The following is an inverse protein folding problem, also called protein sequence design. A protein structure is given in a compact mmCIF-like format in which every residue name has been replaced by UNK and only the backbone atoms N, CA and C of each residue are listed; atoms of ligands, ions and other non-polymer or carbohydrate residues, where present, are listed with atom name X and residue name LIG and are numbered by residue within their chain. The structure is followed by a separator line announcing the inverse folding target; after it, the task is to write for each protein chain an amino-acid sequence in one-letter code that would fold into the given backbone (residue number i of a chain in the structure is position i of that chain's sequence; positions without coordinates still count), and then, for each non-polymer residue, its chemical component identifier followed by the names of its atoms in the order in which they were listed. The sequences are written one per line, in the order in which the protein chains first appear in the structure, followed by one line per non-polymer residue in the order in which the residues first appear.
data_IF_052738030537
#
_entry.id   IF_052738030537
#
_cell.length_a   1.000
_cell.length_b   1.000
_cell.length_c   1.000
_cell.angle_alpha   90.00
_cell.angle_beta   90.00
_cell.angle_gamma   90.00
#
_symmetry.space_group_name_H-M   'P 1'
#
loop_
_entity.id
_entity.type
_entity.pdbx_description
1 polymer ?
2 non-polymer ?
3 water ?
#
# COMPACT_ATOMS: atom_id res chain seq x y z
N UNK A 8 9.35 7.92 -30.35
CA UNK A 8 10.66 8.31 -29.74
C UNK A 8 10.65 9.83 -29.51
N UNK A 9 11.49 10.28 -28.57
CA UNK A 9 11.58 11.69 -28.19
C UNK A 9 10.36 12.19 -27.45
N UNK A 10 9.27 11.42 -27.44
CA UNK A 10 8.09 11.86 -26.72
C UNK A 10 7.74 10.81 -25.65
N UNK A 11 8.76 10.15 -25.14
CA UNK A 11 8.57 9.15 -24.10
C UNK A 11 8.88 9.79 -22.75
N UNK A 12 8.07 9.49 -21.75
CA UNK A 12 8.34 10.04 -20.42
C UNK A 12 8.55 8.82 -19.56
N UNK A 13 9.74 8.68 -19.00
CA UNK A 13 10.02 7.52 -18.19
C UNK A 13 9.88 7.84 -16.71
N UNK A 14 9.02 7.09 -16.03
CA UNK A 14 8.84 7.28 -14.61
C UNK A 14 9.81 6.42 -13.82
N UNK A 15 10.32 6.98 -12.74
CA UNK A 15 11.27 6.27 -11.89
C UNK A 15 10.85 6.51 -10.44
N UNK A 16 10.73 5.44 -9.68
CA UNK A 16 10.34 5.56 -8.28
C UNK A 16 11.36 4.88 -7.43
N UNK A 17 11.89 5.63 -6.47
CA UNK A 17 12.85 5.09 -5.53
C UNK A 17 12.33 5.49 -4.16
N UNK A 18 12.53 4.64 -3.15
CA UNK A 18 12.02 4.93 -1.81
C UNK A 18 12.94 5.79 -0.95
N UNK A 19 14.25 5.56 -1.06
CA UNK A 19 15.19 6.31 -0.22
C UNK A 19 16.12 7.31 -0.90
N UNK A 20 16.39 8.38 -0.16
CA UNK A 20 17.26 9.48 -0.58
C UNK A 20 18.52 9.11 -1.33
N UNK A 21 19.35 8.26 -0.76
CA UNK A 21 20.62 7.89 -1.36
C UNK A 21 20.67 7.70 -2.89
N UNK A 22 20.03 6.67 -3.41
CA UNK A 22 20.08 6.47 -4.87
C UNK A 22 19.35 7.53 -5.66
N UNK A 23 18.22 7.99 -5.12
CA UNK A 23 17.43 9.01 -5.78
C UNK A 23 18.26 10.26 -5.98
N UNK A 24 19.11 10.58 -5.00
CA UNK A 24 19.97 11.75 -5.07
C UNK A 24 20.89 11.72 -6.26
N UNK A 25 21.53 10.58 -6.49
CA UNK A 25 22.46 10.46 -7.62
C UNK A 25 21.74 10.72 -8.95
N UNK A 26 20.55 10.16 -9.11
CA UNK A 26 19.75 10.33 -10.32
C UNK A 26 19.25 11.75 -10.41
N UNK A 27 18.79 12.27 -9.28
CA UNK A 27 18.25 13.63 -9.21
C UNK A 27 19.31 14.65 -9.63
N UNK A 28 20.52 14.51 -9.11
CA UNK A 28 21.63 15.41 -9.43
C UNK A 28 22.00 15.36 -10.93
N UNK A 29 21.66 14.26 -11.59
CA UNK A 29 21.95 14.13 -13.01
C UNK A 29 20.81 14.65 -13.90
N UNK A 30 19.70 15.05 -13.31
CA UNK A 30 18.57 15.56 -14.11
C UNK A 30 18.78 16.98 -14.65
N UNK A 31 18.52 17.17 -15.94
CA UNK A 31 18.68 18.49 -16.53
C UNK A 31 17.35 19.24 -16.48
N UNK A 32 17.41 20.55 -16.31
CA UNK A 32 16.20 21.37 -16.26
C UNK A 32 15.27 20.78 -15.22
N UNK A 33 15.89 20.39 -14.10
CA UNK A 33 15.19 19.79 -13.00
C UNK A 33 14.31 20.75 -12.26
N UNK A 34 13.13 20.27 -11.89
CA UNK A 34 12.20 21.04 -11.09
C UNK A 34 11.67 20.08 -10.06
N UNK A 35 11.20 20.61 -8.93
CA UNK A 35 10.68 19.75 -7.89
C UNK A 35 9.25 20.10 -7.54
N UNK A 36 8.42 19.06 -7.55
CA UNK A 36 6.99 19.16 -7.25
C UNK A 36 6.81 18.34 -5.98
N UNK A 37 6.34 18.98 -4.90
CA UNK A 37 6.11 18.29 -3.64
C UNK A 37 4.62 18.05 -3.44
N UNK A 38 4.23 16.79 -3.26
CA UNK A 38 2.81 16.40 -3.09
C UNK A 38 2.60 15.17 -2.20
N UNK A 39 1.46 15.16 -1.50
CA UNK A 39 1.13 14.06 -0.62
C UNK A 39 2.30 13.53 0.19
N UNK A 40 3.29 14.39 0.46
CA UNK A 40 4.45 13.93 1.21
C UNK A 40 5.52 13.30 0.35
N UNK A 41 5.41 13.52 -0.97
CA UNK A 41 6.37 12.97 -1.93
C UNK A 41 7.00 14.07 -2.74
N UNK A 42 8.22 13.84 -3.19
CA UNK A 42 8.87 14.81 -4.03
C UNK A 42 8.94 14.16 -5.40
N UNK A 43 8.65 14.95 -6.43
CA UNK A 43 8.73 14.48 -7.80
C UNK A 43 9.67 15.42 -8.55
N UNK A 44 10.72 14.86 -9.13
CA UNK A 44 11.67 15.67 -9.89
C UNK A 44 11.44 15.37 -11.37
N UNK A 45 11.21 16.43 -12.13
CA UNK A 45 11.00 16.35 -13.57
C UNK A 45 12.22 16.98 -14.22
N UNK A 46 12.44 16.64 -15.48
CA UNK A 46 13.56 17.18 -16.24
C UNK A 46 13.96 16.07 -17.18
N UNK A 47 15.20 16.09 -17.68
CA UNK A 47 15.68 15.06 -18.59
C UNK A 47 16.93 14.38 -18.04
N UNK A 48 17.04 13.10 -18.32
CA UNK A 48 18.20 12.36 -17.87
C UNK A 48 18.92 12.04 -19.16
N UNK A 49 20.04 12.70 -19.38
CA UNK A 49 20.79 12.48 -20.59
C UNK A 49 19.87 12.57 -21.80
N UNK A 50 19.02 13.59 -21.82
CA UNK A 50 18.12 13.79 -22.94
C UNK A 50 16.70 13.21 -22.86
N UNK A 51 16.51 12.16 -22.07
CA UNK A 51 15.18 11.53 -21.98
C UNK A 51 14.33 12.18 -20.89
N UNK A 52 13.09 12.50 -21.23
CA UNK A 52 12.21 13.10 -20.25
C UNK A 52 11.93 12.06 -19.17
N UNK A 53 12.20 12.44 -17.92
CA UNK A 53 11.93 11.54 -16.83
C UNK A 53 11.13 12.25 -15.75
N UNK A 54 10.50 11.47 -14.88
CA UNK A 54 9.76 11.98 -13.73
C UNK A 54 10.19 11.00 -12.65
N UNK A 55 10.95 11.52 -11.69
CA UNK A 55 11.54 10.77 -10.59
C UNK A 55 10.85 11.10 -9.29
N UNK A 56 10.24 10.10 -8.68
CA UNK A 56 9.53 10.29 -7.41
C UNK A 56 10.25 9.55 -6.32
N UNK A 57 10.51 10.25 -5.22
CA UNK A 57 11.13 9.63 -4.05
C UNK A 57 9.91 9.26 -3.22
N UNK A 58 9.65 7.97 -3.09
CA UNK A 58 8.48 7.54 -2.33
C UNK A 58 9.00 7.27 -0.95
N UNK A 59 8.10 7.05 -0.02
CA UNK A 59 8.61 6.71 1.29
C UNK A 59 8.85 5.22 1.22
N UNK A 60 9.15 4.65 2.36
CA UNK A 60 9.40 3.24 2.50
C UNK A 60 8.10 2.49 2.79
N UNK A 61 7.91 1.33 2.17
CA UNK A 61 6.70 0.58 2.45
C UNK A 61 5.71 0.59 1.30
N UNK A 62 4.81 -0.37 1.35
CA UNK A 62 3.81 -0.55 0.31
C UNK A 62 2.86 0.61 0.10
N UNK A 63 2.32 1.15 1.19
CA UNK A 63 1.35 2.23 1.10
C UNK A 63 2.02 3.49 0.57
N UNK A 64 3.17 3.84 1.15
CA UNK A 64 3.91 5.02 0.68
C UNK A 64 4.21 4.86 -0.81
N UNK A 65 4.68 3.68 -1.19
CA UNK A 65 4.99 3.42 -2.61
C UNK A 65 3.72 3.52 -3.47
N UNK A 66 2.62 2.95 -2.99
CA UNK A 66 1.34 3.01 -3.73
C UNK A 66 0.88 4.46 -3.92
N UNK A 67 0.92 5.22 -2.84
CA UNK A 67 0.51 6.62 -2.83
C UNK A 67 1.39 7.33 -3.85
N UNK A 68 2.70 7.11 -3.76
CA UNK A 68 3.64 7.74 -4.70
C UNK A 68 3.39 7.32 -6.14
N UNK A 69 3.33 6.03 -6.37
CA UNK A 69 3.06 5.54 -7.71
C UNK A 69 1.74 6.12 -8.26
N UNK A 70 0.71 6.22 -7.41
CA UNK A 70 -0.58 6.74 -7.89
C UNK A 70 -0.45 8.21 -8.25
N UNK A 71 0.23 8.98 -7.41
CA UNK A 71 0.42 10.40 -7.66
C UNK A 71 1.22 10.62 -8.93
N UNK A 72 2.30 9.86 -9.06
CA UNK A 72 3.14 9.98 -10.24
C UNK A 72 2.33 9.66 -11.51
N UNK A 73 1.59 8.57 -11.48
CA UNK A 73 0.81 8.22 -12.66
C UNK A 73 -0.18 9.32 -13.02
N UNK A 74 -0.94 9.75 -12.03
CA UNK A 74 -1.94 10.79 -12.19
C UNK A 74 -1.43 12.14 -12.69
N UNK A 75 -0.35 12.64 -12.11
CA UNK A 75 0.17 13.94 -12.51
C UNK A 75 1.20 13.97 -13.61
N UNK A 76 1.99 12.91 -13.75
CA UNK A 76 3.02 12.93 -14.77
C UNK A 76 2.79 11.96 -15.91
N UNK A 77 1.79 11.09 -15.74
CA UNK A 77 1.44 10.10 -16.75
C UNK A 77 2.63 9.48 -17.50
N UNK A 78 3.64 8.98 -16.78
CA UNK A 78 4.79 8.39 -17.48
C UNK A 78 4.37 7.18 -18.32
N UNK A 79 5.12 6.91 -19.40
CA UNK A 79 4.81 5.78 -20.29
C UNK A 79 5.13 4.43 -19.67
N UNK A 80 6.15 4.39 -18.84
CA UNK A 80 6.54 3.15 -18.18
C UNK A 80 7.05 3.54 -16.81
N UNK A 81 7.16 2.57 -15.93
CA UNK A 81 7.66 2.87 -14.60
C UNK A 81 8.83 1.96 -14.32
N UNK A 82 9.88 2.55 -13.77
CA UNK A 82 11.05 1.80 -13.38
C UNK A 82 11.17 1.96 -11.88
N UNK A 83 11.05 0.85 -11.16
CA UNK A 83 11.22 0.94 -9.71
C UNK A 83 12.65 0.53 -9.42
N UNK A 84 13.36 1.37 -8.68
CA UNK A 84 14.76 1.10 -8.34
C UNK A 84 15.03 1.21 -6.83
N UNK A 85 16.25 0.87 -6.42
CA UNK A 85 16.61 0.94 -5.01
C UNK A 85 17.39 -0.29 -4.58
N UNK A 86 17.38 -0.59 -3.27
CA UNK A 86 18.09 -1.77 -2.77
C UNK A 86 17.14 -2.95 -2.64
N UNK A 87 17.68 -4.07 -2.18
CA UNK A 87 16.91 -5.27 -1.96
C UNK A 87 17.80 -6.28 -1.28
N UNK A 88 17.18 -7.26 -0.65
CA UNK A 88 17.94 -8.31 0.00
C UNK A 88 18.00 -9.41 -1.02
N UNK A 89 19.22 -9.86 -1.36
CA UNK A 89 19.38 -10.92 -2.35
C UNK A 89 19.03 -12.28 -1.78
N UNK A 90 18.32 -13.10 -2.55
CA UNK A 90 17.91 -14.42 -2.11
C UNK A 90 18.49 -15.52 -3.02
N UNK A 91 18.69 -15.20 -4.29
CA UNK A 91 19.26 -16.13 -5.27
C UNK A 91 20.74 -16.30 -4.87
N UNK A 92 21.22 -17.56 -4.80
CA UNK A 92 22.60 -17.92 -4.43
C UNK A 92 23.76 -17.22 -5.12
N UNK A 93 23.63 -16.89 -6.39
CA UNK A 93 24.75 -16.26 -7.06
C UNK A 93 24.84 -14.76 -6.84
N UNK A 94 23.89 -14.19 -6.10
CA UNK A 94 23.91 -12.75 -5.87
C UNK A 94 24.86 -12.33 -4.76
N UNK A 95 25.66 -11.31 -5.06
CA UNK A 95 26.60 -10.76 -4.09
C UNK A 95 26.16 -9.30 -3.94
N UNK A 96 26.58 -8.67 -2.86
CA UNK A 96 26.23 -7.27 -2.67
C UNK A 96 26.66 -6.52 -3.92
N UNK A 97 25.80 -5.62 -4.39
CA UNK A 97 26.12 -4.84 -5.58
C UNK A 97 25.49 -5.37 -6.85
N UNK A 98 25.28 -6.68 -6.92
CA UNK A 98 24.66 -7.28 -8.12
C UNK A 98 23.23 -6.78 -8.38
N UNK A 99 22.78 -6.94 -9.62
CA UNK A 99 21.48 -6.44 -10.02
C UNK A 99 20.37 -7.49 -10.06
N UNK A 100 19.16 -7.08 -9.69
CA UNK A 100 18.04 -8.00 -9.80
C UNK A 100 17.01 -7.31 -10.64
N UNK A 101 16.48 -8.05 -11.60
CA UNK A 101 15.49 -7.55 -12.52
C UNK A 101 14.29 -8.42 -12.36
N UNK A 102 13.18 -7.76 -12.13
CA UNK A 102 11.95 -8.48 -11.97
C UNK A 102 11.31 -8.90 -13.27
N UNK A 103 10.85 -10.14 -13.31
CA UNK A 103 10.05 -10.53 -14.45
C UNK A 103 8.66 -10.64 -13.80
N UNK A 104 8.61 -10.46 -12.48
CA UNK A 104 7.36 -10.56 -11.74
C UNK A 104 7.56 -10.09 -10.29
N UNK A 105 6.46 -9.61 -9.70
CA UNK A 105 6.45 -9.14 -8.32
C UNK A 105 5.21 -9.70 -7.59
N UNK A 106 5.41 -10.17 -6.36
CA UNK A 106 4.34 -10.72 -5.52
C UNK A 106 4.56 -10.24 -4.08
N UNK A 107 3.46 -10.03 -3.35
CA UNK A 107 3.54 -9.62 -1.95
C UNK A 107 3.87 -10.89 -1.20
N UNK A 108 4.88 -10.86 -0.35
CA UNK A 108 5.17 -12.09 0.38
C UNK A 108 4.43 -12.06 1.71
N UNK A 109 3.83 -10.93 2.04
CA UNK A 109 3.10 -10.79 3.30
C UNK A 109 1.58 -10.65 3.15
N UNK A 110 1.03 -10.98 1.99
CA UNK A 110 -0.41 -10.87 1.80
C UNK A 110 -0.96 -12.26 2.00
N UNK A 111 -2.06 -12.40 2.74
CA UNK A 111 -2.59 -13.74 2.94
C UNK A 111 -4.10 -13.83 3.16
N UNK A 112 -4.82 -14.21 2.11
CA UNK A 112 -6.25 -14.38 2.18
C UNK A 112 -6.57 -15.82 1.72
N UNK A 113 -5.62 -16.73 2.01
CA UNK A 113 -5.73 -18.15 1.65
C UNK A 113 -6.95 -18.73 2.34
N UNK A 114 -7.31 -18.18 3.48
CA UNK A 114 -8.51 -18.69 4.16
C UNK A 114 -9.71 -18.57 3.20
N UNK A 115 -9.63 -17.67 2.23
CA UNK A 115 -10.72 -17.55 1.26
C UNK A 115 -10.44 -18.27 -0.06
N UNK A 116 -9.41 -19.10 -0.11
CA UNK A 116 -9.12 -19.81 -1.34
C UNK A 116 -8.24 -19.07 -2.33
N UNK A 117 -7.66 -17.94 -1.92
CA UNK A 117 -6.77 -17.22 -2.82
C UNK A 117 -5.39 -17.82 -2.70
N UNK A 118 -4.61 -17.65 -3.75
CA UNK A 118 -3.26 -18.15 -3.75
C UNK A 118 -2.50 -17.33 -2.72
N UNK A 119 -1.54 -17.94 -2.03
CA UNK A 119 -0.80 -17.21 -1.03
C UNK A 119 -0.12 -15.99 -1.71
N UNK A 120 -0.12 -14.84 -1.05
CA UNK A 120 0.50 -13.64 -1.63
C UNK A 120 -0.47 -12.84 -2.48
N UNK A 121 -1.55 -13.49 -2.91
CA UNK A 121 -2.56 -12.84 -3.72
C UNK A 121 -3.61 -12.10 -2.90
N UNK A 122 -3.99 -10.91 -3.37
CA UNK A 122 -5.04 -10.14 -2.70
C UNK A 122 -6.27 -10.24 -3.60
N UNK A 123 -7.47 -10.28 -3.03
CA UNK A 123 -8.70 -10.40 -3.81
C UNK A 123 -8.80 -9.31 -4.86
N UNK A 124 -9.20 -9.67 -6.08
CA UNK A 124 -9.33 -8.69 -7.15
C UNK A 124 -8.02 -8.44 -7.88
N UNK A 125 -6.95 -9.09 -7.44
CA UNK A 125 -5.66 -8.91 -8.09
C UNK A 125 -5.16 -10.27 -8.57
N UNK A 126 -4.33 -10.28 -9.60
CA UNK A 126 -3.81 -11.56 -10.05
C UNK A 126 -2.82 -11.97 -8.95
N UNK A 127 -2.50 -13.26 -8.83
CA UNK A 127 -1.58 -13.73 -7.79
C UNK A 127 -0.23 -12.99 -7.86
N UNK A 128 0.16 -12.62 -9.08
CA UNK A 128 1.41 -11.92 -9.29
C UNK A 128 1.23 -10.90 -10.39
N UNK A 129 2.13 -9.92 -10.41
CA UNK A 129 2.11 -8.84 -11.37
C UNK A 129 3.33 -9.01 -12.26
N UNK A 130 3.09 -9.18 -13.54
CA UNK A 130 4.16 -9.38 -14.48
C UNK A 130 4.83 -8.12 -14.99
N UNK A 131 6.15 -8.12 -14.96
CA UNK A 131 6.89 -6.98 -15.47
C UNK A 131 6.80 -7.08 -16.99
N UNK A 132 6.99 -5.95 -17.65
CA UNK A 132 6.91 -5.84 -19.10
C UNK A 132 8.10 -6.50 -19.79
N UNK A 133 7.87 -7.36 -20.79
CA UNK A 133 8.95 -8.04 -21.51
C UNK A 133 9.94 -7.10 -22.18
N UNK A 134 9.45 -6.04 -22.82
CA UNK A 134 10.39 -5.14 -23.47
C UNK A 134 11.29 -4.52 -22.39
N UNK A 135 10.68 -4.08 -21.30
CA UNK A 135 11.48 -3.45 -20.27
C UNK A 135 12.52 -4.42 -19.70
N UNK A 136 12.11 -5.66 -19.46
CA UNK A 136 13.03 -6.65 -18.90
C UNK A 136 14.20 -6.89 -19.86
N UNK A 137 13.87 -7.07 -21.14
CA UNK A 137 14.88 -7.32 -22.15
C UNK A 137 15.85 -6.14 -22.21
N UNK A 138 15.29 -4.94 -22.20
CA UNK A 138 16.12 -3.75 -22.26
C UNK A 138 17.11 -3.83 -21.10
N UNK A 139 16.58 -4.03 -19.90
CA UNK A 139 17.39 -4.13 -18.70
C UNK A 139 18.48 -5.19 -18.83
N UNK A 140 18.15 -6.35 -19.37
CA UNK A 140 19.15 -7.43 -19.53
C UNK A 140 20.19 -6.97 -20.55
N UNK A 141 19.78 -6.13 -21.48
CA UNK A 141 20.72 -5.60 -22.48
C UNK A 141 21.75 -4.71 -21.78
N UNK A 142 21.26 -3.84 -20.89
CA UNK A 142 22.17 -2.98 -20.16
C UNK A 142 23.11 -3.82 -19.31
N UNK A 143 22.56 -4.81 -18.64
CA UNK A 143 23.33 -5.69 -17.79
C UNK A 143 24.50 -6.32 -18.56
N UNK A 144 24.21 -6.82 -19.76
CA UNK A 144 25.26 -7.42 -20.57
C UNK A 144 26.29 -6.37 -20.95
N UNK A 145 25.81 -5.22 -21.43
CA UNK A 145 26.67 -4.13 -21.84
C UNK A 145 27.57 -3.57 -20.76
N UNK A 146 27.08 -3.58 -19.52
CA UNK A 146 27.84 -3.04 -18.40
C UNK A 146 28.68 -4.13 -17.74
N UNK A 147 28.49 -5.36 -18.21
CA UNK A 147 29.22 -6.52 -17.69
C UNK A 147 29.02 -6.75 -16.18
N UNK A 148 27.77 -6.61 -15.73
CA UNK A 148 27.45 -6.76 -14.33
C UNK A 148 26.84 -8.13 -14.09
N UNK A 149 26.92 -8.65 -12.87
CA UNK A 149 26.29 -9.93 -12.59
C UNK A 149 24.85 -9.59 -12.20
N UNK A 150 23.90 -10.38 -12.68
CA UNK A 150 22.50 -10.08 -12.37
C UNK A 150 21.67 -11.33 -12.48
N UNK A 151 20.46 -11.25 -11.95
CA UNK A 151 19.54 -12.36 -11.98
C UNK A 151 18.14 -11.78 -12.23
N UNK A 152 17.40 -12.50 -13.07
CA UNK A 152 16.06 -12.13 -13.41
C UNK A 152 15.10 -13.14 -12.77
N UNK A 153 13.96 -12.65 -12.31
CA UNK A 153 13.02 -13.54 -11.69
C UNK A 153 12.06 -12.81 -10.78
N UNK A 154 11.41 -13.59 -9.92
CA UNK A 154 10.43 -13.10 -8.97
C UNK A 154 10.99 -12.28 -7.84
N UNK A 155 10.48 -11.07 -7.67
CA UNK A 155 10.87 -10.25 -6.54
C UNK A 155 9.66 -10.11 -5.61
N UNK A 156 9.85 -10.34 -4.32
CA UNK A 156 8.75 -10.21 -3.38
C UNK A 156 8.83 -9.02 -2.43
N UNK A 157 7.69 -8.41 -2.14
CA UNK A 157 7.66 -7.23 -1.26
C UNK A 157 6.80 -7.46 -0.03
N UNK A 158 7.10 -6.73 1.02
CA UNK A 158 6.33 -6.81 2.26
C UNK A 158 6.64 -5.58 3.07
N UNK A 159 5.89 -5.31 4.15
CA UNK A 159 6.20 -4.16 4.96
C UNK A 159 7.15 -4.46 6.12
N UNK A 160 8.08 -5.38 5.88
CA UNK A 160 9.07 -5.75 6.90
C UNK A 160 10.50 -5.84 6.35
N UNK A 161 11.46 -5.35 7.12
CA UNK A 161 12.85 -5.45 6.71
C UNK A 161 13.29 -6.84 7.12
N UNK A 162 13.52 -7.71 6.14
CA UNK A 162 13.90 -9.10 6.39
C UNK A 162 15.33 -9.17 6.91
N UNK A 163 15.47 -9.83 8.05
CA UNK A 163 16.76 -9.93 8.74
C UNK A 163 17.02 -11.32 9.32
N UNK A 164 16.91 -12.34 8.47
CA UNK A 164 17.13 -13.71 8.90
C UNK A 164 15.96 -14.26 9.71
N UNK A 165 16.27 -15.24 10.55
CA UNK A 165 15.27 -15.86 11.41
C UNK A 165 14.04 -16.37 10.64
N UNK A 166 12.86 -16.28 11.24
CA UNK A 166 11.64 -16.74 10.61
C UNK A 166 11.13 -15.85 9.44
N UNK A 167 11.44 -14.56 9.49
CA UNK A 167 11.02 -13.69 8.42
C UNK A 167 11.52 -14.25 7.08
N UNK A 168 12.82 -14.55 7.03
CA UNK A 168 13.45 -15.06 5.83
C UNK A 168 13.01 -16.46 5.44
N UNK A 169 13.04 -17.39 6.40
CA UNK A 169 12.66 -18.78 6.12
C UNK A 169 11.25 -18.92 5.54
N UNK A 170 10.32 -18.17 6.09
CA UNK A 170 8.93 -18.22 5.63
C UNK A 170 8.90 -17.80 4.15
N UNK A 171 9.63 -16.74 3.83
CA UNK A 171 9.68 -16.25 2.47
C UNK A 171 10.28 -17.31 1.56
N UNK A 172 11.41 -17.89 1.96
CA UNK A 172 12.08 -18.92 1.16
C UNK A 172 11.16 -20.13 0.97
N UNK A 173 10.35 -20.43 1.97
CA UNK A 173 9.42 -21.55 1.88
C UNK A 173 8.23 -21.19 0.98
N UNK A 174 7.65 -20.01 1.14
CA UNK A 174 6.49 -19.65 0.30
C UNK A 174 6.86 -19.31 -1.14
N UNK A 175 8.07 -18.79 -1.34
CA UNK A 175 8.47 -18.41 -2.68
C UNK A 175 9.88 -18.90 -2.91
N UNK A 176 10.04 -20.23 -3.02
CA UNK A 176 11.36 -20.82 -3.24
C UNK A 176 12.06 -20.22 -4.44
N UNK A 177 11.30 -19.73 -5.41
CA UNK A 177 11.93 -19.14 -6.60
C UNK A 177 12.28 -17.64 -6.49
N UNK A 178 11.85 -16.96 -5.41
CA UNK A 178 12.14 -15.53 -5.28
C UNK A 178 13.63 -15.23 -5.31
N UNK A 179 14.03 -14.21 -6.08
CA UNK A 179 15.45 -13.85 -6.15
C UNK A 179 15.85 -12.71 -5.21
N UNK A 180 14.87 -11.94 -4.77
CA UNK A 180 15.14 -10.80 -3.89
C UNK A 180 13.88 -10.37 -3.13
N UNK A 181 14.11 -9.68 -1.99
CA UNK A 181 13.02 -9.19 -1.16
C UNK A 181 13.28 -7.74 -0.81
N UNK A 182 12.23 -6.95 -0.86
CA UNK A 182 12.36 -5.55 -0.51
C UNK A 182 10.97 -5.06 -0.06
N UNK A 183 10.69 -3.76 -0.14
CA UNK A 183 9.41 -3.26 0.40
C UNK A 183 8.49 -2.38 -0.45
N UNK A 184 8.77 -2.19 -1.74
CA UNK A 184 7.91 -1.34 -2.56
C UNK A 184 7.47 -1.89 -3.92
N UNK A 185 8.36 -2.70 -4.50
CA UNK A 185 8.16 -3.28 -5.84
C UNK A 185 6.75 -3.74 -6.20
N UNK A 186 6.21 -4.64 -5.41
CA UNK A 186 4.88 -5.17 -5.74
C UNK A 186 3.76 -4.13 -5.58
N UNK A 187 3.96 -3.14 -4.72
CA UNK A 187 2.94 -2.12 -4.50
C UNK A 187 2.93 -1.26 -5.75
N UNK A 188 4.12 -1.01 -6.28
CA UNK A 188 4.25 -0.21 -7.48
C UNK A 188 3.65 -1.01 -8.65
N UNK A 189 4.03 -2.29 -8.76
CA UNK A 189 3.51 -3.18 -9.82
C UNK A 189 1.98 -3.22 -9.74
N UNK A 190 1.47 -3.35 -8.53
CA UNK A 190 0.03 -3.39 -8.30
C UNK A 190 -0.66 -2.13 -8.86
N UNK A 191 -0.16 -0.96 -8.50
CA UNK A 191 -0.74 0.29 -9.00
C UNK A 191 -0.64 0.42 -10.52
N UNK A 192 0.51 0.02 -11.08
CA UNK A 192 0.74 0.06 -12.52
C UNK A 192 -0.22 -0.90 -13.21
N UNK A 193 -0.40 -2.07 -12.60
CA UNK A 193 -1.33 -3.04 -13.17
C UNK A 193 -2.71 -2.38 -13.31
N UNK A 194 -3.17 -1.74 -12.23
CA UNK A 194 -4.49 -1.11 -12.22
C UNK A 194 -4.63 0.01 -13.20
N UNK A 195 -3.52 0.64 -13.53
CA UNK A 195 -3.54 1.71 -14.50
C UNK A 195 -3.08 1.22 -15.87
N UNK A 196 -2.75 -0.07 -15.95
CA UNK A 196 -2.29 -0.68 -17.19
C UNK A 196 -1.02 0.00 -17.71
N UNK A 197 -0.12 0.30 -16.79
CA UNK A 197 1.16 0.92 -17.13
C UNK A 197 2.32 -0.09 -17.00
N UNK A 198 3.12 -0.28 -18.07
CA UNK A 198 4.23 -1.23 -17.98
C UNK A 198 5.24 -0.84 -16.90
N UNK A 199 5.75 -1.84 -16.18
CA UNK A 199 6.76 -1.57 -15.17
C UNK A 199 7.87 -2.62 -15.19
N UNK A 200 8.96 -2.31 -14.51
CA UNK A 200 10.07 -3.22 -14.36
C UNK A 200 10.79 -2.76 -13.11
N UNK A 201 11.26 -3.73 -12.33
CA UNK A 201 11.98 -3.41 -11.12
C UNK A 201 13.44 -3.72 -11.38
N UNK A 202 14.31 -2.76 -11.12
CA UNK A 202 15.74 -2.96 -11.30
C UNK A 202 16.42 -2.48 -10.05
N UNK A 203 16.76 -3.41 -9.17
CA UNK A 203 17.39 -3.05 -7.91
C UNK A 203 18.77 -3.65 -7.75
N UNK A 204 19.54 -3.14 -6.80
CA UNK A 204 20.87 -3.69 -6.56
C UNK A 204 20.90 -4.24 -5.16
N UNK A 205 21.62 -5.34 -5.00
CA UNK A 205 21.72 -5.97 -3.73
C UNK A 205 22.51 -5.19 -2.69
N UNK A 206 21.90 -5.03 -1.52
CA UNK A 206 22.52 -4.34 -0.40
C UNK A 206 22.75 -5.29 0.79
N UNK A 207 22.18 -6.50 0.73
CA UNK A 207 22.30 -7.45 1.84
C UNK A 207 21.65 -8.73 1.37
N UNK A 208 21.82 -9.81 2.10
CA UNK A 208 21.22 -11.07 1.71
C UNK A 208 20.11 -11.42 2.71
N UNK A 209 19.53 -10.38 3.28
CA UNK A 209 18.41 -10.51 4.22
C UNK A 209 18.56 -11.55 5.34
N UNK A 210 19.78 -11.77 5.83
CA UNK A 210 20.00 -12.73 6.90
C UNK A 210 20.22 -11.94 8.19
N UNK A 211 20.67 -12.63 9.24
CA UNK A 211 20.95 -12.01 10.54
C UNK A 211 21.70 -10.68 10.49
N UNK A 212 22.60 -10.54 9.52
CA UNK A 212 23.39 -9.31 9.40
C UNK A 212 22.88 -8.31 8.37
N UNK A 213 21.66 -8.49 7.88
CA UNK A 213 21.16 -7.60 6.86
C UNK A 213 21.15 -6.12 7.23
N UNK A 214 20.92 -5.81 8.51
CA UNK A 214 20.90 -4.43 8.94
C UNK A 214 22.28 -3.74 8.86
N UNK A 215 23.34 -4.41 9.30
CA UNK A 215 24.67 -3.81 9.24
C UNK A 215 25.14 -3.81 7.78
N UNK A 216 24.86 -4.89 7.07
CA UNK A 216 25.25 -4.94 5.65
C UNK A 216 24.56 -3.78 4.93
N UNK A 217 23.24 -3.67 5.12
CA UNK A 217 22.46 -2.61 4.52
C UNK A 217 23.14 -1.30 4.84
N UNK A 218 23.47 -1.10 6.12
CA UNK A 218 24.13 0.13 6.56
C UNK A 218 25.48 0.41 5.91
N UNK A 219 26.24 -0.64 5.67
CA UNK A 219 27.55 -0.47 5.08
C UNK A 219 27.56 -0.43 3.56
N UNK A 220 26.63 -1.13 2.92
CA UNK A 220 26.65 -1.15 1.46
C UNK A 220 25.47 -0.51 0.77
N UNK A 221 24.68 0.31 1.47
CA UNK A 221 23.55 0.93 0.82
C UNK A 221 24.09 1.78 -0.31
N UNK A 222 25.21 2.44 -0.05
CA UNK A 222 25.87 3.29 -1.02
C UNK A 222 26.19 2.56 -2.33
N UNK A 223 26.83 1.41 -2.24
CA UNK A 223 27.16 0.69 -3.47
C UNK A 223 25.91 0.24 -4.18
N UNK A 224 24.89 -0.10 -3.42
CA UNK A 224 23.65 -0.53 -4.03
C UNK A 224 23.10 0.67 -4.78
N UNK A 225 23.14 1.84 -4.16
CA UNK A 225 22.63 3.06 -4.80
C UNK A 225 23.41 3.36 -6.08
N UNK A 226 24.72 3.16 -6.01
CA UNK A 226 25.59 3.42 -7.14
C UNK A 226 25.20 2.53 -8.31
N UNK A 227 25.17 1.22 -8.07
CA UNK A 227 24.83 0.26 -9.11
C UNK A 227 23.39 0.30 -9.62
N UNK A 228 22.42 0.52 -8.75
CA UNK A 228 21.03 0.60 -9.25
C UNK A 228 20.92 1.87 -10.09
N UNK A 229 21.46 2.99 -9.60
CA UNK A 229 21.39 4.26 -10.31
C UNK A 229 22.09 4.17 -11.66
N UNK A 230 23.23 3.48 -11.71
CA UNK A 230 23.96 3.31 -12.97
C UNK A 230 23.07 2.54 -13.94
N UNK A 231 22.44 1.48 -13.45
CA UNK A 231 21.56 0.68 -14.30
C UNK A 231 20.36 1.51 -14.76
N UNK A 232 19.72 2.22 -13.84
CA UNK A 232 18.58 3.01 -14.27
C UNK A 232 18.99 3.98 -15.35
N UNK A 233 20.07 4.72 -15.12
CA UNK A 233 20.55 5.70 -16.09
C UNK A 233 20.74 5.00 -17.41
N UNK A 234 21.31 3.79 -17.37
CA UNK A 234 21.54 3.02 -18.57
C UNK A 234 20.24 2.52 -19.20
N UNK A 235 19.27 2.14 -18.38
CA UNK A 235 18.01 1.66 -18.91
C UNK A 235 17.22 2.79 -19.59
N UNK A 236 17.21 3.96 -18.99
CA UNK A 236 16.50 5.08 -19.58
C UNK A 236 17.09 5.31 -20.96
N UNK A 237 18.41 5.38 -21.03
CA UNK A 237 19.07 5.60 -22.31
C UNK A 237 18.66 4.56 -23.32
N UNK A 238 18.83 3.29 -22.99
CA UNK A 238 18.47 2.22 -23.90
C UNK A 238 17.00 2.20 -24.28
N UNK A 239 16.11 2.58 -23.37
CA UNK A 239 14.70 2.57 -23.70
C UNK A 239 14.37 3.70 -24.67
N UNK A 240 15.09 4.81 -24.52
CA UNK A 240 14.88 5.99 -25.33
C UNK A 240 15.43 5.88 -26.73
N UNK A 241 16.56 5.21 -26.85
CA UNK A 241 17.19 5.08 -28.14
C UNK A 241 17.40 3.63 -28.51
N UNK A 242 18.59 3.09 -28.26
CA UNK A 242 18.82 1.70 -28.59
C UNK A 242 19.94 1.05 -27.81
N UNK B 11 -19.79 21.37 2.99
CA UNK B 11 -18.77 20.32 3.22
C UNK B 11 -18.97 19.04 2.40
N UNK B 12 -17.89 18.30 2.17
CA UNK B 12 -18.00 17.08 1.38
C UNK B 12 -17.41 15.91 2.17
N UNK B 13 -18.22 14.90 2.42
CA UNK B 13 -17.70 13.77 3.18
C UNK B 13 -17.19 12.65 2.26
N UNK B 14 -15.90 12.32 2.40
CA UNK B 14 -15.34 11.22 1.62
C UNK B 14 -15.64 9.92 2.36
N UNK B 15 -15.96 8.86 1.62
CA UNK B 15 -16.26 7.58 2.23
C UNK B 15 -15.56 6.47 1.44
N UNK B 16 -14.83 5.62 2.13
CA UNK B 16 -14.16 4.52 1.47
C UNK B 16 -14.50 3.16 2.09
N UNK B 17 -14.95 2.26 1.24
CA UNK B 17 -15.28 0.90 1.60
C UNK B 17 -14.56 -0.03 0.64
N UNK B 18 -14.17 -1.19 1.14
CA UNK B 18 -13.44 -2.14 0.32
C UNK B 18 -14.33 -3.01 -0.51
N UNK B 19 -15.37 -3.57 0.09
CA UNK B 19 -16.21 -4.48 -0.65
C UNK B 19 -17.56 -3.96 -1.12
N UNK B 20 -17.99 -4.49 -2.26
CA UNK B 20 -19.24 -4.09 -2.87
C UNK B 20 -20.36 -4.11 -1.86
N UNK B 21 -20.50 -5.19 -1.10
CA UNK B 21 -21.55 -5.27 -0.07
C UNK B 21 -21.66 -3.99 0.77
N UNK B 22 -20.57 -3.58 1.39
CA UNK B 22 -20.58 -2.41 2.27
C UNK B 22 -20.53 -1.08 1.53
N UNK B 23 -20.75 -1.10 0.23
CA UNK B 23 -20.69 0.10 -0.57
C UNK B 23 -21.97 0.27 -1.38
N UNK B 24 -22.54 -0.86 -1.74
CA UNK B 24 -23.74 -0.91 -2.55
C UNK B 24 -24.95 -0.25 -1.87
N UNK B 25 -25.20 -0.56 -0.61
CA UNK B 25 -26.32 0.06 0.09
C UNK B 25 -26.21 1.59 0.08
N UNK B 26 -24.99 2.10 0.20
CA UNK B 26 -24.76 3.55 0.23
C UNK B 26 -24.87 4.10 -1.18
N UNK B 27 -24.28 3.39 -2.14
CA UNK B 27 -24.31 3.78 -3.52
C UNK B 27 -25.78 3.98 -3.96
N UNK B 28 -26.65 3.04 -3.57
CA UNK B 28 -28.05 3.09 -3.92
C UNK B 28 -28.75 4.32 -3.35
N UNK B 29 -28.26 4.86 -2.25
CA UNK B 29 -28.89 6.03 -1.66
C UNK B 29 -28.36 7.39 -2.13
N UNK B 30 -27.26 7.39 -2.84
CA UNK B 30 -26.68 8.63 -3.31
C UNK B 30 -27.51 9.20 -4.47
N UNK B 31 -27.95 10.44 -4.35
CA UNK B 31 -28.77 11.10 -5.38
C UNK B 31 -27.92 12.11 -6.14
N UNK B 32 -28.37 12.57 -7.29
CA UNK B 32 -27.53 13.50 -8.09
C UNK B 32 -26.24 12.69 -8.30
N UNK B 33 -26.42 11.38 -8.45
CA UNK B 33 -25.31 10.44 -8.58
C UNK B 33 -24.60 10.35 -9.91
N UNK B 34 -23.28 10.39 -9.82
CA UNK B 34 -22.39 10.25 -10.98
C UNK B 34 -21.31 9.24 -10.61
N UNK B 35 -20.76 8.55 -11.60
CA UNK B 35 -19.75 7.55 -11.33
C UNK B 35 -18.48 7.86 -12.09
N UNK B 36 -17.37 7.92 -11.36
CA UNK B 36 -16.05 8.17 -11.95
C UNK B 36 -15.33 6.84 -11.78
N UNK B 37 -14.76 6.34 -12.86
CA UNK B 37 -14.06 5.06 -12.80
C UNK B 37 -12.58 5.24 -13.12
N UNK B 38 -11.70 5.07 -12.13
CA UNK B 38 -10.24 5.25 -12.33
C UNK B 38 -9.42 4.17 -11.63
N UNK B 39 -8.22 3.94 -12.15
CA UNK B 39 -7.29 2.97 -11.60
C UNK B 39 -7.97 1.76 -11.01
N UNK B 40 -8.94 1.22 -11.73
CA UNK B 40 -9.67 0.06 -11.25
C UNK B 40 -10.56 0.36 -10.05
N UNK B 41 -10.80 1.64 -9.79
CA UNK B 41 -11.65 2.06 -8.67
C UNK B 41 -12.89 2.75 -9.16
N UNK B 42 -13.96 2.59 -8.40
CA UNK B 42 -15.23 3.22 -8.74
C UNK B 42 -15.48 4.32 -7.69
N UNK B 43 -15.87 5.50 -8.14
CA UNK B 43 -16.18 6.61 -7.23
C UNK B 43 -17.56 7.17 -7.58
N UNK B 44 -18.45 7.20 -6.59
CA UNK B 44 -19.79 7.70 -6.80
C UNK B 44 -19.89 9.01 -6.03
N UNK B 45 -20.35 10.05 -6.71
CA UNK B 45 -20.50 11.34 -6.08
C UNK B 45 -21.96 11.76 -6.13
N UNK B 46 -22.34 12.62 -5.20
CA UNK B 46 -23.70 13.10 -5.17
C UNK B 46 -24.02 13.38 -3.73
N UNK B 47 -25.28 13.20 -3.38
CA UNK B 47 -25.75 13.48 -2.05
C UNK B 47 -26.40 12.31 -1.32
N UNK B 48 -26.03 12.18 -0.06
CA UNK B 48 -26.60 11.15 0.78
C UNK B 48 -27.47 11.95 1.74
N UNK B 49 -28.79 11.89 1.52
CA UNK B 49 -29.74 12.60 2.37
C UNK B 49 -29.33 14.07 2.45
N UNK B 50 -29.17 14.69 1.28
CA UNK B 50 -28.78 16.10 1.21
C UNK B 50 -27.32 16.48 1.37
N UNK B 51 -26.50 15.61 1.95
CA UNK B 51 -25.08 15.92 2.16
C UNK B 51 -24.16 15.49 1.00
N UNK B 52 -23.29 16.40 0.59
CA UNK B 52 -22.38 16.07 -0.50
C UNK B 52 -21.38 15.02 -0.03
N UNK B 53 -21.28 13.92 -0.78
CA UNK B 53 -20.34 12.86 -0.45
C UNK B 53 -19.60 12.41 -1.69
N UNK B 54 -18.59 11.57 -1.47
CA UNK B 54 -17.80 10.98 -2.52
C UNK B 54 -17.49 9.60 -1.97
N UNK B 55 -18.15 8.60 -2.51
CA UNK B 55 -18.00 7.22 -2.06
C UNK B 55 -17.05 6.43 -2.97
N UNK B 56 -16.06 5.75 -2.39
CA UNK B 56 -15.14 4.98 -3.24
C UNK B 56 -15.10 3.53 -2.82
N UNK B 57 -15.20 2.66 -3.82
CA UNK B 57 -15.13 1.24 -3.56
C UNK B 57 -13.67 0.91 -3.85
N UNK B 58 -12.89 0.66 -2.81
CA UNK B 58 -11.48 0.36 -3.01
C UNK B 58 -11.39 -1.14 -3.04
N UNK B 59 -10.28 -1.67 -3.47
CA UNK B 59 -10.21 -3.11 -3.41
C UNK B 59 -9.85 -3.45 -1.97
N UNK B 60 -9.53 -4.71 -1.73
CA UNK B 60 -9.15 -5.18 -0.43
C UNK B 60 -7.64 -5.06 -0.29
N UNK B 61 -7.15 -4.83 0.94
CA UNK B 61 -5.70 -4.75 1.14
C UNK B 61 -5.18 -3.34 1.19
N UNK B 62 -3.99 -3.18 1.77
CA UNK B 62 -3.47 -1.82 1.93
C UNK B 62 -3.11 -1.04 0.68
N UNK B 63 -2.54 -1.71 -0.33
CA UNK B 63 -2.16 -0.97 -1.53
C UNK B 63 -3.39 -0.49 -2.28
N UNK B 64 -4.41 -1.34 -2.38
CA UNK B 64 -5.66 -1.00 -3.05
C UNK B 64 -6.31 0.15 -2.29
N UNK B 65 -6.33 0.05 -0.97
CA UNK B 65 -6.91 1.16 -0.21
C UNK B 65 -6.12 2.45 -0.44
N UNK B 66 -4.79 2.38 -0.34
CA UNK B 66 -3.94 3.58 -0.51
C UNK B 66 -4.18 4.25 -1.86
N UNK B 67 -4.13 3.44 -2.90
CA UNK B 67 -4.38 3.90 -4.26
C UNK B 67 -5.75 4.59 -4.34
N UNK B 68 -6.78 3.94 -3.80
CA UNK B 68 -8.12 4.52 -3.81
C UNK B 68 -8.20 5.79 -2.98
N UNK B 69 -7.67 5.77 -1.77
CA UNK B 69 -7.68 6.97 -0.95
C UNK B 69 -6.99 8.11 -1.68
N UNK B 70 -5.83 7.80 -2.28
CA UNK B 70 -5.09 8.82 -3.00
C UNK B 70 -5.94 9.39 -4.12
N UNK B 71 -6.65 8.52 -4.80
CA UNK B 71 -7.48 9.00 -5.89
C UNK B 71 -8.63 9.86 -5.40
N UNK B 72 -9.30 9.41 -4.36
CA UNK B 72 -10.43 10.14 -3.83
C UNK B 72 -10.00 11.52 -3.39
N UNK B 73 -8.90 11.60 -2.66
CA UNK B 73 -8.45 12.90 -2.20
C UNK B 73 -8.15 13.77 -3.40
N UNK B 74 -7.27 13.28 -4.26
CA UNK B 74 -6.89 13.99 -5.47
C UNK B 74 -8.03 14.46 -6.35
N UNK B 75 -9.02 13.61 -6.60
CA UNK B 75 -10.12 13.97 -7.48
C UNK B 75 -11.33 14.65 -6.89
N UNK B 76 -11.65 14.36 -5.63
CA UNK B 76 -12.84 14.93 -5.06
C UNK B 76 -12.55 15.89 -3.90
N UNK B 77 -11.33 15.85 -3.39
CA UNK B 77 -10.94 16.75 -2.31
C UNK B 77 -11.96 16.79 -1.17
N UNK B 78 -12.33 15.64 -0.61
CA UNK B 78 -13.30 15.66 0.48
C UNK B 78 -12.69 16.39 1.68
N UNK B 79 -13.54 16.82 2.61
CA UNK B 79 -13.05 17.55 3.79
C UNK B 79 -12.54 16.59 4.84
N UNK B 80 -13.20 15.45 4.96
CA UNK B 80 -12.83 14.43 5.90
C UNK B 80 -13.06 13.09 5.23
N UNK B 81 -12.42 12.04 5.73
CA UNK B 81 -12.60 10.72 5.15
C UNK B 81 -13.19 9.78 6.19
N UNK B 82 -14.18 8.99 5.79
CA UNK B 82 -14.75 8.00 6.70
C UNK B 82 -14.46 6.63 6.05
N UNK B 83 -13.68 5.77 6.71
CA UNK B 83 -13.42 4.45 6.15
C UNK B 83 -14.42 3.52 6.83
N UNK B 84 -15.18 2.76 6.04
CA UNK B 84 -16.22 1.88 6.56
C UNK B 84 -16.00 0.44 6.13
N UNK B 85 -16.86 -0.47 6.59
CA UNK B 85 -16.69 -1.84 6.18
C UNK B 85 -16.74 -2.77 7.38
N UNK B 86 -16.20 -3.99 7.22
CA UNK B 86 -16.18 -4.99 8.29
C UNK B 86 -14.83 -5.07 9.00
N UNK B 87 -14.79 -5.87 10.06
CA UNK B 87 -13.57 -6.06 10.83
C UNK B 87 -13.68 -7.27 11.74
N UNK B 88 -12.53 -7.80 12.16
CA UNK B 88 -12.49 -8.90 13.08
C UNK B 88 -12.40 -8.25 14.43
N UNK B 89 -13.31 -8.59 15.34
CA UNK B 89 -13.32 -8.00 16.65
C UNK B 89 -12.31 -8.61 17.57
N UNK B 90 -11.57 -7.75 18.28
CA UNK B 90 -10.54 -8.24 19.19
C UNK B 90 -10.91 -7.88 20.63
N UNK B 91 -11.67 -6.78 20.79
CA UNK B 91 -12.10 -6.35 22.13
C UNK B 91 -13.18 -7.31 22.61
N UNK B 92 -13.04 -7.82 23.84
CA UNK B 92 -13.96 -8.77 24.48
C UNK B 92 -15.45 -8.41 24.44
N UNK B 93 -15.77 -7.13 24.37
CA UNK B 93 -17.16 -6.67 24.35
C UNK B 93 -17.86 -6.74 23.00
N UNK B 94 -17.07 -6.97 21.96
CA UNK B 94 -17.58 -7.02 20.60
C UNK B 94 -18.26 -8.30 20.15
N UNK B 95 -19.41 -8.11 19.50
CA UNK B 95 -20.14 -9.22 18.95
C UNK B 95 -20.41 -8.85 17.49
N UNK B 96 -20.75 -9.84 16.67
CA UNK B 96 -21.05 -9.58 15.28
C UNK B 96 -22.12 -8.50 15.17
N UNK B 97 -21.89 -7.54 14.27
CA UNK B 97 -22.82 -6.44 14.09
C UNK B 97 -22.43 -5.19 14.87
N UNK B 98 -21.61 -5.34 15.90
CA UNK B 98 -21.21 -4.19 16.68
C UNK B 98 -20.25 -3.28 15.93
N UNK B 99 -20.14 -2.05 16.42
CA UNK B 99 -19.32 -1.04 15.78
C UNK B 99 -18.00 -0.79 16.45
N UNK B 100 -16.96 -0.53 15.66
CA UNK B 100 -15.68 -0.17 16.25
C UNK B 100 -15.35 1.18 15.65
N UNK B 101 -14.89 2.09 16.51
CA UNK B 101 -14.51 3.43 16.08
C UNK B 101 -13.06 3.61 16.43
N UNK B 102 -12.28 4.02 15.43
CA UNK B 102 -10.86 4.21 15.64
C UNK B 102 -10.51 5.49 16.33
N UNK B 103 -9.69 5.44 17.37
CA UNK B 103 -9.19 6.72 17.80
C UNK B 103 -7.78 6.70 17.17
N UNK B 104 -7.38 5.56 16.62
CA UNK B 104 -6.06 5.44 16.04
C UNK B 104 -5.93 4.20 15.17
N UNK B 105 -5.05 4.24 14.17
CA UNK B 105 -4.86 3.10 13.28
C UNK B 105 -3.36 2.79 13.18
N UNK B 106 -2.99 1.52 13.22
CA UNK B 106 -1.58 1.12 13.09
C UNK B 106 -1.41 -0.17 12.25
N UNK B 107 -0.30 -0.25 11.51
CA UNK B 107 -0.05 -1.45 10.75
C UNK B 107 0.34 -2.54 11.73
N UNK B 108 -0.26 -3.73 11.65
CA UNK B 108 0.17 -4.77 12.57
C UNK B 108 1.23 -5.60 11.88
N UNK B 109 1.44 -5.35 10.59
CA UNK B 109 2.42 -6.13 9.85
C UNK B 109 3.59 -5.35 9.27
N UNK B 110 3.88 -4.16 9.81
CA UNK B 110 5.02 -3.38 9.32
C UNK B 110 6.11 -3.58 10.38
N UNK B 111 7.33 -3.90 9.96
CA UNK B 111 8.40 -4.15 10.92
C UNK B 111 9.76 -3.72 10.44
N UNK B 112 10.20 -2.56 10.90
CA UNK B 112 11.51 -2.06 10.55
C UNK B 112 12.20 -1.73 11.88
N UNK B 113 11.88 -2.53 12.89
CA UNK B 113 12.48 -2.35 14.23
C UNK B 113 13.97 -2.66 14.12
N UNK B 114 14.36 -3.38 13.09
CA UNK B 114 15.78 -3.63 12.92
C UNK B 114 16.48 -2.25 12.90
N UNK B 115 15.79 -1.21 12.46
CA UNK B 115 16.42 0.11 12.43
C UNK B 115 16.04 1.01 13.60
N UNK B 116 15.36 0.47 14.59
CA UNK B 116 15.00 1.32 15.71
C UNK B 116 13.63 1.99 15.63
N UNK B 117 12.82 1.63 14.66
CA UNK B 117 11.48 2.21 14.57
C UNK B 117 10.60 1.32 15.45
N UNK B 118 9.47 1.88 15.89
CA UNK B 118 8.54 1.15 16.73
C UNK B 118 7.90 0.05 15.87
N UNK B 119 7.55 -1.09 16.47
CA UNK B 119 6.90 -2.13 15.70
C UNK B 119 5.60 -1.56 15.09
N UNK B 120 5.28 -1.92 13.86
CA UNK B 120 4.08 -1.37 13.24
C UNK B 120 4.33 -0.01 12.59
N UNK B 121 5.41 0.65 12.98
CA UNK B 121 5.76 1.95 12.43
C UNK B 121 6.62 1.90 11.14
N UNK B 122 6.27 2.73 10.15
CA UNK B 122 7.07 2.79 8.94
C UNK B 122 7.83 4.13 8.92
N UNK B 123 9.09 4.11 8.52
CA UNK B 123 9.89 5.34 8.48
C UNK B 123 9.14 6.48 7.79
N UNK B 124 9.20 7.69 8.35
CA UNK B 124 8.52 8.83 7.76
C UNK B 124 7.10 9.02 8.25
N UNK B 125 6.66 8.09 9.10
CA UNK B 125 5.32 8.12 9.66
C UNK B 125 5.32 8.03 11.16
N UNK B 126 4.24 8.52 11.78
CA UNK B 126 4.14 8.44 13.24
C UNK B 126 3.93 6.93 13.49
N UNK B 127 4.18 6.44 14.70
CA UNK B 127 4.00 5.02 14.97
C UNK B 127 2.52 4.64 14.76
N UNK B 128 1.63 5.60 14.96
CA UNK B 128 0.22 5.37 14.77
C UNK B 128 -0.42 6.62 14.22
N UNK B 129 -1.53 6.49 13.51
CA UNK B 129 -2.16 7.66 12.94
C UNK B 129 -3.40 7.92 13.77
N UNK B 130 -3.53 9.11 14.32
CA UNK B 130 -4.70 9.40 15.15
C UNK B 130 -5.90 9.91 14.37
N UNK B 131 -7.07 9.32 14.66
CA UNK B 131 -8.32 9.72 14.02
C UNK B 131 -8.72 11.10 14.57
N UNK B 132 -9.57 11.81 13.84
CA UNK B 132 -10.02 13.13 14.23
C UNK B 132 -11.00 13.08 15.41
N UNK B 133 -10.72 13.87 16.44
CA UNK B 133 -11.56 13.93 17.62
C UNK B 133 -13.00 14.33 17.31
N UNK B 134 -13.20 15.30 16.44
CA UNK B 134 -14.56 15.68 16.12
C UNK B 134 -15.30 14.53 15.45
N UNK B 135 -14.68 13.94 14.44
CA UNK B 135 -15.29 12.81 13.74
C UNK B 135 -15.61 11.70 14.75
N UNK B 136 -14.71 11.48 15.70
CA UNK B 136 -14.92 10.46 16.71
C UNK B 136 -16.13 10.80 17.59
N UNK B 137 -16.22 12.04 18.03
CA UNK B 137 -17.31 12.47 18.89
C UNK B 137 -18.62 12.36 18.13
N UNK B 138 -18.60 12.76 16.87
CA UNK B 138 -19.78 12.69 16.03
C UNK B 138 -20.23 11.23 15.94
N UNK B 139 -19.30 10.35 15.56
CA UNK B 139 -19.60 8.92 15.44
C UNK B 139 -20.25 8.38 16.71
N UNK B 140 -19.65 8.71 17.85
CA UNK B 140 -20.19 8.25 19.12
C UNK B 140 -21.53 8.85 19.50
N UNK B 141 -21.88 10.01 18.94
CA UNK B 141 -23.19 10.58 19.25
C UNK B 141 -24.21 9.74 18.48
N UNK B 142 -23.83 9.28 17.29
CA UNK B 142 -24.72 8.46 16.51
C UNK B 142 -24.90 7.13 17.20
N UNK B 143 -23.78 6.54 17.62
CA UNK B 143 -23.84 5.28 18.34
C UNK B 143 -24.81 5.40 19.51
N UNK B 144 -24.71 6.49 20.27
CA UNK B 144 -25.62 6.68 21.40
C UNK B 144 -27.05 6.86 20.94
N UNK B 145 -27.27 7.67 19.92
CA UNK B 145 -28.62 7.90 19.44
C UNK B 145 -29.29 6.64 18.86
N UNK B 146 -28.49 5.76 18.26
CA UNK B 146 -29.02 4.54 17.67
C UNK B 146 -29.00 3.39 18.66
N UNK B 147 -28.53 3.64 19.87
CA UNK B 147 -28.45 2.57 20.84
C UNK B 147 -27.60 1.39 20.33
N UNK B 148 -26.44 1.67 19.74
CA UNK B 148 -25.60 0.58 19.24
C UNK B 148 -24.53 0.19 20.23
N UNK B 149 -24.07 -1.06 20.19
CA UNK B 149 -22.97 -1.45 21.08
C UNK B 149 -21.68 -1.18 20.29
N UNK B 150 -20.79 -0.37 20.84
CA UNK B 150 -19.58 -0.05 20.12
C UNK B 150 -18.36 0.14 21.00
N UNK B 151 -17.17 0.03 20.40
CA UNK B 151 -15.93 0.23 21.12
C UNK B 151 -15.07 1.18 20.33
N UNK B 152 -14.41 2.08 21.06
CA UNK B 152 -13.52 3.06 20.48
C UNK B 152 -12.10 2.67 20.87
N UNK B 153 -11.17 2.80 19.93
CA UNK B 153 -9.81 2.42 20.21
C UNK B 153 -8.94 2.16 19.00
N UNK B 154 -7.83 1.49 19.25
CA UNK B 154 -6.87 1.18 18.21
C UNK B 154 -7.34 0.10 17.27
N UNK B 155 -7.33 0.41 15.99
CA UNK B 155 -7.67 -0.59 14.96
C UNK B 155 -6.35 -0.87 14.22
N UNK B 156 -6.00 -2.15 14.03
CA UNK B 156 -4.74 -2.47 13.35
C UNK B 156 -4.99 -3.10 11.98
N UNK B 157 -4.19 -2.72 10.98
CA UNK B 157 -4.41 -3.25 9.63
C UNK B 157 -3.19 -3.98 9.09
N UNK B 158 -3.46 -4.97 8.23
CA UNK B 158 -2.41 -5.77 7.58
C UNK B 158 -2.98 -6.38 6.30
N UNK B 159 -2.16 -7.06 5.52
CA UNK B 159 -2.64 -7.65 4.30
C UNK B 159 -2.93 -9.11 4.49
N UNK B 160 -3.32 -9.50 5.70
CA UNK B 160 -3.69 -10.89 5.95
C UNK B 160 -5.04 -11.01 6.66
N UNK B 161 -5.88 -11.94 6.22
CA UNK B 161 -7.16 -12.16 6.89
C UNK B 161 -6.77 -12.90 8.16
N UNK B 162 -7.17 -12.37 9.32
CA UNK B 162 -6.80 -13.03 10.57
C UNK B 162 -7.82 -14.08 10.98
N UNK B 163 -7.34 -15.30 11.20
CA UNK B 163 -8.23 -16.37 11.63
C UNK B 163 -7.52 -17.31 12.60
N UNK B 164 -7.24 -16.74 13.76
CA UNK B 164 -6.59 -17.44 14.85
C UNK B 164 -5.14 -17.82 14.62
N UNK B 165 -4.74 -18.89 15.29
CA UNK B 165 -3.40 -19.43 15.15
C UNK B 165 -2.32 -18.40 15.41
N UNK B 166 -1.20 -18.53 14.69
CA UNK B 166 -0.05 -17.62 14.82
C UNK B 166 -0.34 -16.16 14.44
N UNK B 167 -1.15 -15.95 13.41
CA UNK B 167 -1.45 -14.60 13.00
C UNK B 167 -2.14 -13.77 14.09
N UNK B 168 -3.10 -14.38 14.79
CA UNK B 168 -3.82 -13.70 15.87
C UNK B 168 -2.87 -13.52 17.04
N UNK B 169 -2.03 -14.51 17.29
CA UNK B 169 -1.10 -14.42 18.42
C UNK B 169 -0.13 -13.26 18.24
N UNK B 170 0.38 -13.09 17.02
CA UNK B 170 1.32 -12.03 16.74
C UNK B 170 0.66 -10.66 17.00
N UNK B 171 -0.61 -10.52 16.62
CA UNK B 171 -1.33 -9.25 16.84
C UNK B 171 -1.53 -8.98 18.34
N UNK B 172 -1.88 -10.01 19.11
CA UNK B 172 -2.06 -9.89 20.54
C UNK B 172 -0.75 -9.46 21.18
N UNK B 173 0.36 -10.02 20.70
CA UNK B 173 1.67 -9.69 21.23
C UNK B 173 2.00 -8.24 21.02
N UNK B 174 2.02 -7.81 19.78
CA UNK B 174 2.40 -6.45 19.49
C UNK B 174 1.38 -5.37 19.81
N UNK B 175 0.09 -5.71 19.80
CA UNK B 175 -0.95 -4.73 20.08
C UNK B 175 -2.08 -5.31 20.95
N UNK B 176 -1.77 -5.67 22.19
CA UNK B 176 -2.77 -6.23 23.09
C UNK B 176 -3.98 -5.31 23.31
N UNK B 177 -3.82 -4.02 23.01
CA UNK B 177 -4.89 -3.09 23.20
C UNK B 177 -5.70 -2.85 21.91
N UNK B 178 -5.37 -3.55 20.83
CA UNK B 178 -6.10 -3.34 19.57
C UNK B 178 -7.54 -3.81 19.73
N UNK B 179 -8.51 -3.00 19.30
CA UNK B 179 -9.88 -3.44 19.45
C UNK B 179 -10.39 -4.19 18.21
N UNK B 180 -9.70 -4.08 17.09
CA UNK B 180 -10.19 -4.76 15.89
C UNK B 180 -9.11 -4.85 14.81
N UNK B 181 -9.22 -5.84 13.95
CA UNK B 181 -8.23 -5.99 12.89
C UNK B 181 -8.93 -6.08 11.53
N UNK B 182 -8.38 -5.40 10.53
CA UNK B 182 -8.94 -5.47 9.20
C UNK B 182 -7.83 -5.27 8.19
N UNK B 183 -8.14 -4.83 6.98
CA UNK B 183 -7.11 -4.73 5.95
C UNK B 183 -6.92 -3.41 5.16
N UNK B 184 -7.61 -2.34 5.53
CA UNK B 184 -7.47 -1.09 4.79
C UNK B 184 -7.29 0.17 5.64
N UNK B 185 -7.82 0.14 6.85
CA UNK B 185 -7.81 1.31 7.71
C UNK B 185 -6.54 2.15 7.81
N UNK B 186 -5.46 1.53 8.26
CA UNK B 186 -4.22 2.25 8.46
C UNK B 186 -3.70 2.82 7.14
N UNK B 187 -3.94 2.10 6.05
CA UNK B 187 -3.49 2.55 4.74
C UNK B 187 -4.23 3.86 4.40
N UNK B 188 -5.52 3.89 4.68
CA UNK B 188 -6.30 5.10 4.42
C UNK B 188 -5.82 6.20 5.38
N UNK B 189 -5.56 5.82 6.62
CA UNK B 189 -5.08 6.80 7.63
C UNK B 189 -3.74 7.36 7.18
N UNK B 190 -2.89 6.47 6.72
CA UNK B 190 -1.56 6.87 6.32
C UNK B 190 -1.67 7.91 5.20
N UNK B 191 -2.55 7.64 4.23
CA UNK B 191 -2.71 8.56 3.12
C UNK B 191 -3.30 9.87 3.56
N UNK B 192 -4.32 9.80 4.41
CA UNK B 192 -4.97 10.99 4.95
C UNK B 192 -3.94 11.81 5.70
N UNK B 193 -3.01 11.14 6.35
CA UNK B 193 -1.97 11.85 7.09
C UNK B 193 -1.08 12.68 6.15
N UNK B 194 -0.63 12.07 5.05
CA UNK B 194 0.24 12.73 4.09
C UNK B 194 -0.45 13.96 3.48
N UNK B 195 -1.77 13.96 3.45
CA UNK B 195 -2.51 15.09 2.91
C UNK B 195 -3.15 15.93 4.03
N UNK B 196 -2.92 15.57 5.29
CA UNK B 196 -3.54 16.34 6.35
C UNK B 196 -5.05 16.28 6.32
N UNK B 197 -5.64 15.15 5.93
CA UNK B 197 -7.09 15.05 5.94
C UNK B 197 -7.54 14.29 7.19
N UNK B 198 -8.50 14.86 7.94
CA UNK B 198 -8.96 14.16 9.14
C UNK B 198 -9.68 12.89 8.66
N UNK B 199 -9.63 11.84 9.45
CA UNK B 199 -10.29 10.60 9.08
C UNK B 199 -10.84 9.90 10.33
N UNK B 200 -11.66 8.92 10.10
CA UNK B 200 -12.17 8.11 11.16
C UNK B 200 -12.59 6.81 10.53
N UNK B 201 -12.31 5.72 11.22
CA UNK B 201 -12.68 4.43 10.76
C UNK B 201 -13.92 4.02 11.56
N UNK B 202 -15.00 3.69 10.89
CA UNK B 202 -16.20 3.21 11.56
C UNK B 202 -16.57 1.90 10.89
N UNK B 203 -16.33 0.80 11.57
CA UNK B 203 -16.57 -0.51 10.96
C UNK B 203 -17.46 -1.38 11.79
N UNK B 204 -18.06 -2.39 11.16
CA UNK B 204 -18.93 -3.29 11.91
C UNK B 204 -18.25 -4.65 11.96
N UNK B 205 -18.40 -5.36 13.08
CA UNK B 205 -17.77 -6.66 13.27
C UNK B 205 -18.45 -7.79 12.49
N UNK B 206 -17.71 -8.43 11.61
CA UNK B 206 -18.23 -9.54 10.82
C UNK B 206 -17.74 -10.87 11.41
N UNK B 207 -16.74 -10.80 12.27
CA UNK B 207 -16.15 -12.01 12.84
C UNK B 207 -15.24 -11.59 14.00
N UNK B 208 -14.70 -12.55 14.74
CA UNK B 208 -13.79 -12.22 15.84
C UNK B 208 -12.35 -12.71 15.57
N UNK B 209 -11.97 -12.73 14.29
CA UNK B 209 -10.62 -13.09 13.89
C UNK B 209 -10.05 -14.37 14.48
N UNK B 210 -10.91 -15.33 14.79
CA UNK B 210 -10.40 -16.56 15.36
C UNK B 210 -10.38 -17.62 14.29
N UNK B 211 -10.20 -18.86 14.69
CA UNK B 211 -10.13 -19.96 13.74
C UNK B 211 -11.43 -20.11 12.96
N UNK B 212 -12.51 -19.53 13.45
CA UNK B 212 -13.80 -19.62 12.76
C UNK B 212 -14.19 -18.31 12.04
N UNK B 213 -13.24 -17.38 11.90
CA UNK B 213 -13.54 -16.10 11.27
C UNK B 213 -13.95 -16.20 9.82
N UNK B 214 -13.44 -17.18 9.07
CA UNK B 214 -13.83 -17.28 7.68
C UNK B 214 -15.33 -17.58 7.55
N UNK B 215 -15.80 -18.58 8.29
CA UNK B 215 -17.20 -18.97 8.29
C UNK B 215 -18.03 -17.78 8.79
N UNK B 216 -17.65 -17.22 9.93
CA UNK B 216 -18.37 -16.06 10.47
C UNK B 216 -18.41 -14.90 9.46
N UNK B 217 -17.28 -14.65 8.80
CA UNK B 217 -17.23 -13.57 7.81
C UNK B 217 -18.29 -13.81 6.72
N UNK B 218 -18.31 -15.03 6.17
CA UNK B 218 -19.26 -15.38 5.11
C UNK B 218 -20.68 -15.21 5.64
N UNK B 219 -20.92 -15.79 6.80
CA UNK B 219 -22.21 -15.74 7.44
C UNK B 219 -22.70 -14.35 7.81
N UNK B 220 -21.80 -13.51 8.30
CA UNK B 220 -22.23 -12.21 8.74
C UNK B 220 -21.79 -10.97 7.98
N UNK B 221 -21.11 -11.17 6.86
CA UNK B 221 -20.68 -10.01 6.10
C UNK B 221 -21.87 -9.12 5.74
N UNK B 222 -23.03 -9.73 5.51
CA UNK B 222 -24.24 -8.97 5.13
C UNK B 222 -24.65 -8.04 6.26
N UNK B 223 -24.73 -8.59 7.46
CA UNK B 223 -25.06 -7.83 8.66
C UNK B 223 -24.05 -6.70 8.84
N UNK B 224 -22.75 -7.04 8.80
CA UNK B 224 -21.72 -6.03 8.98
C UNK B 224 -21.88 -4.88 8.00
N UNK B 225 -22.16 -5.21 6.74
CA UNK B 225 -22.32 -4.16 5.73
C UNK B 225 -23.52 -3.25 6.02
N UNK B 226 -24.65 -3.82 6.44
CA UNK B 226 -25.81 -2.98 6.73
C UNK B 226 -25.53 -2.10 7.93
N UNK B 227 -25.03 -2.70 9.01
CA UNK B 227 -24.72 -1.92 10.20
C UNK B 227 -23.68 -0.81 9.97
N UNK B 228 -22.60 -1.12 9.25
CA UNK B 228 -21.56 -0.10 8.97
C UNK B 228 -22.17 0.99 8.08
N UNK B 229 -23.01 0.55 7.15
CA UNK B 229 -23.71 1.42 6.21
C UNK B 229 -24.65 2.41 6.95
N UNK B 230 -25.45 1.88 7.85
CA UNK B 230 -26.39 2.71 8.61
C UNK B 230 -25.60 3.75 9.40
N UNK B 231 -24.51 3.30 10.02
CA UNK B 231 -23.65 4.20 10.79
C UNK B 231 -23.05 5.33 9.95
N UNK B 232 -22.59 5.02 8.74
CA UNK B 232 -22.02 6.05 7.88
C UNK B 232 -23.10 7.07 7.54
N UNK B 233 -24.32 6.57 7.27
CA UNK B 233 -25.46 7.42 6.92
C UNK B 233 -25.73 8.38 8.05
N UNK B 234 -25.79 7.85 9.27
CA UNK B 234 -26.05 8.66 10.44
C UNK B 234 -24.93 9.66 10.68
N UNK B 235 -23.67 9.22 10.55
CA UNK B 235 -22.54 10.11 10.80
C UNK B 235 -22.51 11.24 9.80
N UNK B 236 -22.76 10.92 8.55
CA UNK B 236 -22.76 11.92 7.52
C UNK B 236 -23.74 13.02 7.88
N UNK B 237 -24.93 12.61 8.29
CA UNK B 237 -25.98 13.54 8.66
C UNK B 237 -25.61 14.33 9.91
N UNK B 238 -25.00 13.66 10.87
CA UNK B 238 -24.60 14.36 12.08
C UNK B 238 -23.55 15.42 11.79
N UNK B 239 -22.58 15.11 10.93
CA UNK B 239 -21.55 16.08 10.63
C UNK B 239 -22.15 17.30 9.97
N UNK B 240 -23.13 17.07 9.11
CA UNK B 240 -23.78 18.15 8.38
C UNK B 240 -24.90 18.88 9.14
#
# INVERSE_FOLDING_TARGET
FQGAMDPEFSMKIGIIGAMEEEVTLLRDKIENRQTISLGGCEIYTGQLNGTEVALLKSGIGKVAAALGATLLLEHCKPDVIINTGSAGGLAPTLKVGDIVVSDEARYHDADVTAFGYEYGQLPGCPAGFKADDKLIAAAEACIAELNLNAVRGLIVSGDAFINGSVGLAKIRHNFPQAIAVEMEATAIAHVCHNFNVPFVVVRAISDVADQQSHLSFDEFLAVAAKQSSLMVESLVQKLAHG
FQGAMDPEFSMKIGIIGAMEEEVTLLRDKIENRQTISLGGCEIYTGQLNGTEVALLKSGIGKVAAALGATLLLEHCKPDVIINTGSAGGLAPTLKVGDIVVSDEARYHDADVTAFGYEYGQLPGCPAGFKADDKLIAAAEACIAELNLNAVRGLIVSGDAFINGSVGLAKIRHNFPQAIAVEMEATAIAHVCHNFNVPFVVVRAISDVADQQSHLSFDEFLAVAAKQSSLMVESLVQKLAHG
#
